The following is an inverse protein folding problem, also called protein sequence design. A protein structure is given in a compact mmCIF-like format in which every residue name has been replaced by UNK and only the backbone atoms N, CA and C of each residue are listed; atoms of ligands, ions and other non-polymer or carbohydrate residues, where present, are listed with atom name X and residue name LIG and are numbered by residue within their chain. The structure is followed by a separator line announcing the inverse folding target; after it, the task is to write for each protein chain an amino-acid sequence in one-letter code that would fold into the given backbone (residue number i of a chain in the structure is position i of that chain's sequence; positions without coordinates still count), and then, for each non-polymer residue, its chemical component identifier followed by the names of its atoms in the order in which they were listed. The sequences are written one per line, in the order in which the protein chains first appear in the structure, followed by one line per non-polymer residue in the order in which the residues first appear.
data_IF_111033937945
#
_entry.id   IF_111033937945
#
_cell.length_a   1.000
_cell.length_b   1.000
_cell.length_c   1.000
_cell.angle_alpha   90.00
_cell.angle_beta   90.00
_cell.angle_gamma   90.00
#
_symmetry.space_group_name_H-M   'P 1'
#
loop_
_entity.id
_entity.type
_entity.pdbx_description
1 polymer ?
#
# COMPACT_ATOMS: atom_id res chain seq x y z
N UNK A 1 42.65 14.80 -21.11
CA UNK A 1 42.07 13.84 -21.21
C UNK A 1 41.63 13.23 -19.89
N UNK A 2 42.31 13.65 -18.60
CA UNK A 2 42.12 13.39 -17.24
C UNK A 2 41.19 14.02 -16.87
N UNK A 3 40.85 15.33 -17.06
CA UNK A 3 39.60 16.07 -16.65
C UNK A 3 38.28 15.42 -17.33
N UNK A 4 37.87 15.37 -18.59
CA UNK A 4 37.05 14.81 -19.02
C UNK A 4 36.92 13.32 -18.83
N UNK A 5 37.43 12.85 -18.44
CA UNK A 5 36.94 11.11 -17.84
C UNK A 5 36.60 11.82 -16.50
N UNK A 6 37.30 12.29 -15.72
CA UNK A 6 36.50 12.35 -14.09
C UNK A 6 35.02 13.51 -14.39
N UNK A 7 34.95 13.87 -15.04
CA UNK A 7 33.91 14.67 -15.48
C UNK A 7 32.67 13.62 -15.90
N UNK A 8 33.00 12.58 -16.59
CA UNK A 8 32.29 11.55 -17.27
C UNK A 8 31.87 10.65 -16.46
N UNK A 9 32.59 10.33 -15.28
CA UNK A 9 32.18 9.59 -14.61
C UNK A 9 31.32 9.98 -13.26
N UNK A 10 32.00 11.19 -12.89
CA UNK A 10 30.53 11.54 -11.89
C UNK A 10 29.74 12.09 -12.66
N UNK A 11 29.30 12.41 -14.04
CA UNK A 11 28.00 12.01 -14.47
C UNK A 11 27.46 11.13 -14.59
N UNK A 12 27.80 9.67 -14.51
CA UNK A 12 27.09 8.14 -14.73
C UNK A 12 26.51 8.15 -13.52
N UNK A 13 27.88 8.38 -12.45
CA UNK A 13 27.23 8.04 -10.72
C UNK A 13 26.13 8.69 -10.58
N UNK A 14 26.33 10.01 -11.03
CA UNK A 14 24.84 11.26 -10.40
C UNK A 14 23.63 10.37 -10.84
N UNK A 15 24.05 10.12 -12.32
CA UNK A 15 22.89 9.30 -13.01
C UNK A 15 21.90 8.13 -12.51
N UNK A 16 23.17 7.26 -12.24
CA UNK A 16 22.90 5.67 -11.67
C UNK A 16 22.52 6.33 -10.19
N UNK A 17 22.56 7.36 -9.46
CA UNK A 17 21.95 7.59 -7.82
C UNK A 17 20.62 8.67 -7.94
N UNK A 18 20.55 9.15 -8.97
CA UNK A 18 19.33 9.71 -9.05
C UNK A 18 17.89 8.56 -10.06
N UNK A 19 18.49 7.49 -10.35
CA UNK A 19 18.08 6.18 -10.98
C UNK A 19 17.57 5.47 -9.33
N UNK A 20 18.69 4.92 -8.81
CA UNK A 20 18.08 4.35 -7.69
C UNK A 20 17.63 4.82 -6.77
N UNK A 21 17.34 6.20 -6.38
CA UNK A 21 16.52 6.84 -5.49
C UNK A 21 14.95 6.62 -6.05
N UNK A 22 15.00 6.74 -7.31
CA UNK A 22 13.59 7.23 -7.83
C UNK A 22 12.97 6.11 -8.16
N UNK A 23 13.64 4.48 -8.22
CA UNK A 23 13.04 3.24 -8.47
C UNK A 23 13.15 2.76 -6.71
N UNK A 24 14.14 3.09 -5.41
CA UNK A 24 13.82 2.01 -4.04
C UNK A 24 13.42 3.13 -3.34
N UNK A 25 13.19 4.06 -3.51
CA UNK A 25 12.40 5.35 -2.91
C UNK A 25 11.04 5.86 -2.76
N UNK A 26 10.66 6.59 -4.00
CA UNK A 26 9.63 6.69 -4.21
C UNK A 26 8.92 5.89 -5.53
N UNK A 27 8.10 5.75 -5.53
CA UNK A 27 6.43 5.77 -6.43
C UNK A 27 5.29 6.50 -6.56
N UNK A 28 5.05 6.41 -7.66
CA UNK A 28 3.99 7.36 -8.19
C UNK A 28 2.90 6.20 -8.52
N UNK A 29 2.17 6.80 -7.68
CA UNK A 29 0.74 6.01 -7.84
C UNK A 29 -0.51 6.95 -8.44
N UNK A 30 -1.48 6.04 -9.34
CA UNK A 30 -2.34 6.67 -9.97
C UNK A 30 -4.01 6.41 -8.89
N UNK A 31 -4.20 7.13 -8.23
CA UNK A 31 -5.76 7.26 -7.24
C UNK A 31 -6.59 7.00 -8.41
N UNK A 32 -7.47 5.44 -8.07
CA UNK A 32 -7.90 4.74 -8.55
C UNK A 32 -9.68 5.40 -8.57
N UNK A 33 -10.78 5.23 -9.76
CA UNK A 33 -11.92 6.09 -9.69
C UNK A 33 -12.26 5.27 -8.63
N UNK A 34 -13.46 6.50 -7.98
CA UNK A 34 -13.86 6.89 -6.65
C UNK A 34 -13.04 7.53 -5.83
N UNK A 35 -11.64 8.19 -6.06
CA UNK A 35 -11.07 8.73 -5.21
C UNK A 35 -10.69 8.24 -3.47
N UNK A 36 -10.42 9.44 -2.75
CA UNK A 36 -10.43 9.10 -1.19
C UNK A 36 -10.65 10.43 -0.71
N UNK A 37 -12.28 10.99 -0.36
CA UNK A 37 -12.37 12.19 0.16
C UNK A 37 -11.46 12.44 1.39
N UNK A 38 -11.26 13.69 1.83
CA UNK A 38 -12.35 14.61 0.62
C UNK A 38 -10.49 15.40 0.35
N UNK A 39 -9.14 14.87 -0.08
CA UNK A 39 -7.95 15.31 -0.14
C UNK A 39 -7.77 14.79 -1.76
N UNK A 40 -8.29 13.25 -1.74
CA UNK A 40 -7.85 12.51 -3.21
C UNK A 40 -8.74 12.18 -3.87
N UNK A 41 -8.46 13.71 -4.93
CA UNK A 41 -9.91 13.10 -6.39
C UNK A 41 -9.03 11.48 -7.17
N UNK A 42 -10.05 10.93 -7.58
CA UNK A 42 -9.79 9.91 -8.82
C UNK A 42 -8.76 10.71 -10.13
N UNK A 43 -8.37 10.34 -10.23
CA UNK A 43 -7.37 10.29 -11.40
C UNK A 43 -6.00 11.46 -10.91
N UNK A 44 -5.78 12.04 -9.76
CA UNK A 44 -4.59 12.07 -8.94
C UNK A 44 -3.52 11.27 -8.71
N UNK A 45 -2.10 11.98 -8.76
CA UNK A 45 -1.42 11.18 -8.83
C UNK A 45 -0.39 11.60 -7.43
N UNK A 46 -0.03 10.28 -6.53
CA UNK A 46 0.24 10.70 -5.35
C UNK A 46 1.73 9.89 -5.67
N UNK A 47 2.54 10.45 -4.53
CA UNK A 47 4.17 9.68 -4.45
C UNK A 47 4.07 8.96 -3.06
N UNK A 48 4.30 7.82 -3.15
CA UNK A 48 4.24 7.02 -2.06
C UNK A 48 5.69 6.57 -1.64
N UNK A 49 5.86 6.90 -0.43
CA UNK A 49 7.14 6.37 0.17
C UNK A 49 7.43 5.27 0.04
N UNK A 50 8.18 4.43 -0.14
CA UNK A 50 8.73 2.79 0.41
C UNK A 50 9.43 2.66 1.64
N UNK A 51 10.44 3.46 2.16
CA UNK A 51 11.07 3.10 2.91
C UNK A 51 10.48 3.19 4.71
N UNK A 52 9.55 3.89 4.76
CA UNK A 52 8.98 4.03 6.01
C UNK A 52 7.63 3.34 5.94
N UNK A 53 7.61 2.05 6.12
CA UNK A 53 5.95 1.68 6.15
C UNK A 53 5.86 0.52 7.53
N UNK A 54 6.63 0.69 8.79
CA UNK A 54 6.92 0.21 10.20
C UNK A 54 5.60 0.98 10.93
N UNK A 55 5.48 2.47 10.75
CA UNK A 55 4.80 2.48 11.87
C UNK A 55 3.64 3.65 11.78
N UNK A 56 2.24 3.04 10.63
CA UNK A 56 1.11 3.80 10.78
C UNK A 56 0.62 3.87 11.57
N UNK A 57 -0.04 5.48 11.46
CA UNK A 57 -1.19 6.52 12.32
C UNK A 57 -2.58 6.64 11.59
N UNK A 58 -3.67 6.58 12.89
CA UNK A 58 -4.63 6.85 12.06
C UNK A 58 -4.96 8.22 11.34
N UNK A 59 -4.96 8.24 10.11
CA UNK A 59 -5.49 9.32 8.94
C UNK A 59 -4.47 8.80 8.08
N UNK A 60 -3.45 8.33 8.28
CA UNK A 60 -2.52 7.87 7.07
C UNK A 60 -3.54 7.25 6.06
N UNK A 61 -2.61 7.61 4.65
CA UNK A 61 -3.17 7.06 3.37
C UNK A 61 -1.91 5.75 2.96
N UNK A 62 -2.51 5.12 2.95
CA UNK A 62 -1.50 3.74 2.65
C UNK A 62 -2.30 3.36 1.06
N UNK A 63 -1.35 2.60 0.25
CA UNK A 63 -1.09 1.93 -0.68
C UNK A 63 -1.05 0.14 -0.22
N UNK A 64 -2.05 -0.19 -0.55
CA UNK A 64 -2.16 -2.09 -0.06
C UNK A 64 -2.58 -2.59 -1.53
N UNK A 65 -1.60 -4.11 -1.49
CA UNK A 65 -1.71 -4.55 -2.90
C UNK A 65 -2.97 -5.68 -2.54
N UNK A 66 -4.62 -5.89 -3.20
CA UNK A 66 -5.13 -6.81 -2.99
C UNK A 66 -5.39 -8.15 -4.31
N UNK A 67 -5.59 -9.52 -4.19
CA UNK A 67 -5.83 -10.08 -5.04
C UNK A 67 -7.38 -10.31 -5.51
N UNK A 68 -7.44 -9.54 -6.69
CA UNK A 68 -8.64 -10.10 -7.62
C UNK A 68 -8.66 -10.90 -8.01
N UNK A 69 -9.71 -11.74 -7.74
CA UNK A 69 -10.15 -13.12 -8.41
C UNK A 69 -11.48 -12.91 -9.36
N UNK A 70 -11.06 -12.89 -10.67
CA UNK A 70 -12.33 -12.84 -12.14
C UNK A 70 -12.68 -13.78 -12.48
N UNK A 71 -13.45 -13.97 -12.33
CA UNK A 71 -13.87 -15.44 -13.24
C UNK A 71 -15.21 -14.75 -13.80
N UNK A 72 -14.78 -14.87 -15.75
CA UNK A 72 -15.73 -14.82 -16.23
C UNK A 72 -17.01 -15.86 -16.39
N UNK A 73 -17.89 -15.56 -17.20
CA UNK A 73 -19.44 -16.50 -16.72
C UNK A 73 -19.15 -17.36 -17.56
N UNK A 74 -18.36 -17.18 -18.54
CA UNK A 74 -18.29 -18.40 -19.48
C UNK A 74 -16.76 -19.24 -19.71
N UNK A 75 -16.51 -19.30 -18.75
CA UNK A 75 -14.96 -19.84 -18.35
C UNK A 75 -14.94 -20.42 -17.20
N UNK A 76 -13.70 -21.54 -17.57
CA UNK A 76 -13.88 -22.14 -15.98
C UNK A 76 -12.65 -22.02 -15.26
N UNK A 77 -11.85 -20.63 -16.03
CA UNK A 77 -10.42 -20.50 -15.45
C UNK A 77 -10.75 -19.28 -14.60
N UNK A 78 -10.37 -19.78 -13.29
CA UNK A 78 -10.54 -18.02 -12.46
C UNK A 78 -8.72 -17.11 -12.91
N UNK A 79 -9.28 -16.33 -13.47
CA UNK A 79 -8.23 -15.29 -13.49
C UNK A 79 -8.08 -14.33 -12.12
N UNK A 80 -6.45 -14.39 -11.60
CA UNK A 80 -6.37 -13.79 -10.43
C UNK A 80 -5.18 -12.37 -10.73
N UNK A 81 -5.54 -11.52 -10.49
CA UNK A 81 -4.94 -10.05 -10.37
C UNK A 81 -4.58 -9.64 -8.99
N UNK A 82 -2.83 -9.20 -9.34
CA UNK A 82 -2.79 -8.55 -8.00
C UNK A 82 -2.95 -6.89 -8.75
N UNK A 83 -4.04 -6.37 -7.98
CA UNK A 83 -4.09 -4.66 -8.05
C UNK A 83 -3.80 -4.06 -6.67
N UNK A 84 -3.49 -3.08 -6.69
CA UNK A 84 -3.25 -1.83 -5.94
C UNK A 84 -4.44 -0.95 -5.50
N UNK A 85 -4.44 -0.76 -4.36
CA UNK A 85 -5.86 0.08 -3.52
C UNK A 85 -5.27 0.79 -2.56
N UNK A 86 -6.00 2.21 -2.67
CA UNK A 86 -5.22 2.72 -1.68
C UNK A 86 -6.71 3.08 -0.74
N UNK A 87 -6.30 3.30 0.67
CA UNK A 87 -7.10 3.50 1.67
C UNK A 87 -6.76 4.10 2.64
N UNK A 88 -7.27 4.78 3.59
CA UNK A 88 -7.05 5.49 4.69
C UNK A 88 -7.60 4.77 5.85
N UNK A 89 -6.40 4.84 7.05
CA UNK A 89 -6.56 4.22 8.19
C UNK A 89 -7.52 4.54 8.84
N UNK A 90 -8.58 4.27 9.34
CA UNK A 90 -9.39 4.72 10.39
C UNK A 90 -9.05 3.76 12.30
N UNK A 91 -8.72 2.29 12.11
CA UNK A 91 -8.42 1.75 13.09
C UNK A 91 -7.21 1.01 13.46
N UNK A 92 -6.66 1.50 14.52
CA UNK A 92 -5.13 0.70 14.51
C UNK A 92 -5.53 -0.68 15.46
N UNK A 93 -4.49 -1.70 15.12
CA UNK A 93 -4.06 -2.73 16.14
C UNK A 93 -4.82 -3.25 17.03
N UNK A 94 -5.70 -3.25 17.89
CA UNK A 94 -5.68 -2.92 19.79
C UNK A 94 -6.91 -2.46 19.69
N UNK A 95 -7.61 -1.89 18.60
CA UNK A 95 -8.81 -0.56 18.40
C UNK A 95 -10.10 -1.89 18.70
N UNK A 96 -11.40 -1.01 18.90
CA UNK A 96 -12.28 -1.46 18.95
C UNK A 96 -13.12 -1.50 17.72
N UNK A 97 -14.14 -2.35 16.87
CA UNK A 97 -14.72 -2.11 16.10
C UNK A 97 -15.82 -2.03 16.54
N UNK A 98 -16.65 -1.68 15.92
CA UNK A 98 -18.66 -2.27 16.59
C UNK A 98 -19.06 -2.33 14.84
N UNK A 99 -19.62 -3.56 14.76
CA UNK A 99 -20.45 -4.17 13.77
C UNK A 99 -21.52 -4.15 14.40
N UNK A 100 -22.80 -3.57 13.95
CA UNK A 100 -24.26 -3.62 14.22
C UNK A 100 -24.36 -3.70 15.93
N UNK A 101 -24.60 -4.71 16.66
CA UNK A 101 -24.43 -4.90 17.90
C UNK A 101 -23.31 -5.76 18.71
N UNK A 102 -22.53 -6.04 17.72
CA UNK A 102 -21.46 -7.13 18.30
C UNK A 102 -20.18 -6.17 18.23
N UNK A 103 -18.93 -6.24 19.26
CA UNK A 103 -17.80 -6.19 19.36
C UNK A 103 -16.62 -6.39 19.10
N UNK A 104 -15.57 -6.10 18.03
CA UNK A 104 -14.96 -7.27 17.83
C UNK A 104 -13.09 -6.32 17.82
N UNK A 105 -11.88 -6.29 18.88
CA UNK A 105 -11.24 -5.95 18.45
C UNK A 105 -10.18 -6.19 17.85
N UNK A 106 -9.44 -5.86 16.79
CA UNK A 106 -8.79 -5.80 16.29
C UNK A 106 -6.99 -6.76 16.24
N UNK A 107 -6.91 -7.69 16.13
CA UNK A 107 -6.42 -8.76 16.42
C UNK A 107 -4.20 -8.03 16.89
N UNK A 108 -4.18 -7.85 17.48
CA UNK A 108 -2.66 -7.26 17.94
C UNK A 108 -1.88 -8.57 17.61
N UNK A 109 -1.81 -9.47 18.11
CA UNK A 109 -0.98 -10.75 17.81
C UNK A 109 -1.44 -11.96 17.40
N UNK A 110 -0.35 -12.38 16.70
CA UNK A 110 -0.89 -13.27 15.71
C UNK A 110 -1.12 -14.38 15.90
N UNK A 111 -2.11 -15.59 14.95
CA UNK A 111 -2.25 -16.26 16.08
C UNK A 111 -1.42 -17.88 15.42
N UNK A 112 -1.40 -18.85 16.37
CA UNK A 112 0.15 -19.92 16.70
C UNK A 112 0.27 -20.81 15.51
N UNK A 113 -0.94 -20.45 14.56
CA UNK A 113 -1.18 -21.34 13.66
C UNK A 113 -0.93 -20.46 12.07
N UNK A 114 -0.74 -19.48 12.02
CA UNK A 114 -0.32 -18.85 10.66
C UNK A 114 1.43 -18.69 10.54
N UNK A 115 2.04 -19.10 11.64
CA UNK A 115 3.29 -18.66 11.26
C UNK A 115 3.94 -17.43 11.20
N UNK A 116 3.40 -16.27 10.85
CA UNK A 116 2.99 -14.71 10.46
C UNK A 116 4.23 -14.07 11.65
N UNK A 117 5.23 -13.97 11.34
CA UNK A 117 6.17 -12.76 12.63
C UNK A 117 5.42 -11.73 13.32
N UNK A 118 4.49 -10.95 12.08
CA UNK A 118 3.87 -9.59 12.56
C UNK A 118 2.14 -10.07 11.47
N UNK A 119 1.40 -9.93 12.64
CA UNK A 119 -0.42 -9.88 12.64
C UNK A 119 -0.90 -8.51 12.75
N UNK A 120 -0.39 -7.60 12.28
CA UNK A 120 -1.05 -6.19 12.46
C UNK A 120 -1.94 -6.06 11.62
N UNK A 121 -3.21 -6.34 11.86
CA UNK A 121 -4.05 -5.65 11.12
C UNK A 121 -4.33 -4.15 11.31
N UNK A 122 -5.44 -3.81 10.30
CA UNK A 122 -5.48 -2.25 9.70
C UNK A 122 -6.78 -2.38 9.25
N UNK A 123 -8.19 -1.52 9.77
CA UNK A 123 -9.17 -1.29 9.32
C UNK A 123 -9.20 0.34 8.38
N UNK A 124 -8.78 -0.21 6.75
CA UNK A 124 -9.24 0.75 5.83
C UNK A 124 -10.08 1.37 5.37
N UNK A 125 -10.40 2.48 5.26
CA UNK A 125 -11.18 3.31 4.34
C UNK A 125 -10.87 3.36 2.85
N UNK A 126 -11.53 2.80 2.03
CA UNK A 126 -11.43 2.94 0.82
C UNK A 126 -12.40 2.89 0.05
N UNK A 127 -12.45 3.41 -0.95
CA UNK A 127 -13.56 4.22 -2.10
C UNK A 127 -14.79 3.12 -1.89
N UNK A 128 -14.47 1.83 -2.52
CA UNK A 128 -15.48 0.55 -2.39
C UNK A 128 -16.08 0.18 -0.77
N UNK A 129 -15.89 0.87 -0.19
CA UNK A 129 -16.16 0.83 1.48
C UNK A 129 -14.95 0.31 2.50
N UNK A 130 -15.40 -0.33 3.59
CA UNK A 130 -14.13 -0.83 4.79
C UNK A 130 -13.92 -1.84 4.76
N UNK A 131 -12.49 -2.01 4.59
CA UNK A 131 -11.79 -3.14 4.37
C UNK A 131 -10.86 -3.65 5.42
N UNK A 132 -10.67 -4.43 6.35
CA UNK A 132 -9.20 -5.31 7.09
C UNK A 132 -8.18 -5.44 6.00
N UNK A 133 -7.04 -4.91 6.45
CA UNK A 133 -5.74 -5.20 5.59
C UNK A 133 -4.85 -5.33 6.41
N UNK A 134 -4.26 -7.09 5.87
CA UNK A 134 -2.76 -7.25 6.77
C UNK A 134 -1.59 -6.43 6.45
N UNK A 135 -1.15 -6.38 7.64
CA UNK A 135 0.50 -5.33 7.24
C UNK A 135 0.86 -5.94 6.07
N UNK A 136 1.15 -6.79 5.60
CA UNK A 136 2.20 -7.59 4.58
C UNK A 136 1.17 -7.34 3.20
N UNK A 137 -0.06 -6.73 3.35
CA UNK A 137 -0.46 -6.91 1.75
C UNK A 137 -0.37 -5.31 1.36
#
# INVERSE_FOLDING_TARGET
MKTAVKFLIALVLSLLLAWAVRTYVFTIFSVPQGGLPPQLKAGNRVIVNRIDYENFGRGDVVVFTDTVVYQPKNQRRKCVFESHFIGRIEKLPGDTLRIDTVQFVIPTVCCKRCGCKDCRFYLLKTPTGQQLVHKHQ
#
